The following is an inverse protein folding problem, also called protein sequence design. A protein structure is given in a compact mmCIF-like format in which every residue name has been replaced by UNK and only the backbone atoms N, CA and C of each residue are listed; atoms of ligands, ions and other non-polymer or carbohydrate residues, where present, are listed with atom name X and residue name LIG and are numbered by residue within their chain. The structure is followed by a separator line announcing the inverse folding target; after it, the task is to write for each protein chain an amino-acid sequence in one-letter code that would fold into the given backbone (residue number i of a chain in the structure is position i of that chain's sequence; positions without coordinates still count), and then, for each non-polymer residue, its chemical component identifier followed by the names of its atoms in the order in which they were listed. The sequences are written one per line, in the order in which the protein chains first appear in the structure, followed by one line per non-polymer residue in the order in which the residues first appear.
data_IF_995743099799
#
_entry.id   IF_995743099799
#
_cell.length_a   1.000
_cell.length_b   1.000
_cell.length_c   1.000
_cell.angle_alpha   90.00
_cell.angle_beta   90.00
_cell.angle_gamma   90.00
#
_symmetry.space_group_name_H-M   'P 1'
#
loop_
_entity.id
_entity.type
_entity.pdbx_description
1 polymer ?
#
# COMPACT_ATOMS: atom_id res chain seq x y z
N UNK A 1 22.66 -30.90 -32.49
CA UNK A 1 21.99 -31.72 -33.48
C UNK A 1 21.02 -32.71 -32.36
N UNK A 2 19.46 -32.23 -31.91
CA UNK A 2 19.18 -31.20 -32.07
C UNK A 2 18.52 -30.50 -30.97
N UNK A 3 18.17 -28.95 -30.97
CA UNK A 3 17.68 -27.89 -30.15
C UNK A 3 16.02 -27.92 -30.41
N UNK A 4 15.32 -28.79 -29.82
CA UNK A 4 13.87 -28.25 -29.50
C UNK A 4 13.50 -27.28 -28.92
N UNK A 5 13.11 -26.20 -29.44
CA UNK A 5 12.62 -24.96 -28.57
C UNK A 5 10.89 -25.58 -28.46
N UNK A 6 10.34 -25.23 -27.33
CA UNK A 6 9.37 -25.60 -27.37
C UNK A 6 8.21 -24.20 -27.20
N UNK A 7 7.94 -23.21 -28.29
CA UNK A 7 6.96 -22.18 -28.08
C UNK A 7 5.76 -22.91 -27.40
N UNK A 8 5.61 -22.21 -26.44
CA UNK A 8 3.87 -21.96 -25.49
C UNK A 8 3.41 -21.00 -26.16
N UNK A 9 2.60 -21.59 -26.89
CA UNK A 9 1.38 -21.35 -27.67
C UNK A 9 -0.06 -20.77 -26.76
N UNK A 10 0.53 -19.95 -26.29
CA UNK A 10 -0.28 -19.69 -24.87
C UNK A 10 -2.06 -19.06 -25.13
N UNK A 11 -2.60 -19.16 -26.32
CA UNK A 11 -3.89 -18.58 -26.80
C UNK A 11 -4.94 -19.20 -26.24
N UNK A 12 -5.54 -17.74 -25.06
CA UNK A 12 -6.96 -17.54 -25.06
C UNK A 12 -7.77 -18.20 -24.18
N UNK A 13 -8.08 -18.19 -22.92
CA UNK A 13 -9.32 -18.06 -22.16
C UNK A 13 -10.04 -16.75 -21.95
N UNK A 14 -10.54 -16.15 -22.73
CA UNK A 14 -11.42 -15.09 -22.63
C UNK A 14 -12.87 -15.68 -22.39
N UNK A 15 -13.18 -15.37 -20.99
CA UNK A 15 -14.74 -15.09 -20.36
C UNK A 15 -15.53 -14.48 -21.62
N UNK A 16 -16.28 -14.81 -21.68
CA UNK A 16 -17.13 -14.41 -22.82
C UNK A 16 -18.24 -13.39 -22.12
N UNK A 17 -19.28 -12.62 -23.56
CA UNK A 17 -20.12 -11.34 -22.78
C UNK A 17 -19.57 -9.99 -22.50
N UNK A 18 -18.91 -9.63 -23.38
CA UNK A 18 -18.74 -8.12 -23.34
C UNK A 18 -18.58 -7.49 -25.24
N UNK A 19 -19.03 -6.40 -25.12
CA UNK A 19 -18.94 -5.74 -26.68
C UNK A 19 -17.58 -5.50 -26.81
N UNK A 20 -16.94 -5.54 -28.24
CA UNK A 20 -16.19 -5.08 -28.39
C UNK A 20 -16.14 -3.51 -28.81
N UNK A 21 -15.20 -3.08 -27.42
CA UNK A 21 -14.86 -1.34 -27.03
C UNK A 21 -13.03 -1.37 -27.09
N UNK A 22 -12.52 -1.31 -28.23
CA UNK A 22 -11.30 -0.97 -28.31
C UNK A 22 -10.47 -1.21 -27.54
N UNK A 23 -9.66 -3.04 -27.45
CA UNK A 23 -8.31 -2.82 -26.77
C UNK A 23 -7.13 -2.32 -27.10
N UNK A 24 -6.38 -0.62 -26.86
CA UNK A 24 -5.64 0.08 -27.55
C UNK A 24 -4.47 -0.62 -27.07
N UNK A 25 -3.69 -1.76 -26.43
CA UNK A 25 -3.01 -1.88 -25.65
C UNK A 25 -2.25 -3.00 -26.91
N UNK A 26 -1.35 -2.08 -27.66
CA UNK A 26 -0.69 -3.03 -29.07
C UNK A 26 0.50 -3.06 -28.84
N UNK A 27 0.78 -3.93 -27.89
CA UNK A 27 2.56 -4.18 -27.19
C UNK A 27 2.21 -5.81 -26.83
N UNK A 28 3.57 -6.38 -27.72
CA UNK A 28 3.72 -7.68 -27.37
C UNK A 28 4.31 -7.46 -26.13
N UNK A 29 3.83 -8.84 -24.81
CA UNK A 29 4.69 -8.70 -23.54
C UNK A 29 5.41 -9.85 -23.80
N UNK A 30 6.68 -10.07 -23.31
CA UNK A 30 7.48 -11.03 -23.39
C UNK A 30 8.11 -11.05 -21.71
N UNK A 31 7.35 -12.23 -21.05
CA UNK A 31 7.76 -11.86 -19.47
C UNK A 31 9.00 -13.28 -19.51
N UNK A 32 10.30 -13.47 -19.16
CA UNK A 32 11.30 -14.02 -18.57
C UNK A 32 10.61 -15.27 -18.04
N UNK A 33 10.39 -16.85 -18.63
CA UNK A 33 10.13 -17.99 -17.77
C UNK A 33 10.54 -18.54 -16.33
N UNK A 34 11.74 -17.95 -16.29
CA UNK A 34 12.42 -18.27 -14.98
C UNK A 34 12.93 -17.38 -13.86
N UNK A 35 13.05 -17.20 -12.83
CA UNK A 35 13.13 -16.59 -11.57
C UNK A 35 15.16 -16.83 -12.12
N UNK A 36 15.69 -14.89 -12.87
CA UNK A 36 17.13 -14.89 -12.64
C UNK A 36 17.50 -14.95 -11.73
N UNK A 37 19.06 -15.81 -11.88
CA UNK A 37 19.84 -15.82 -10.56
C UNK A 37 20.12 -14.64 -9.65
N UNK A 38 20.17 -13.31 -9.69
CA UNK A 38 20.17 -12.46 -9.02
C UNK A 38 18.46 -11.92 -8.72
N UNK A 39 17.92 -12.71 -9.09
CA UNK A 39 15.94 -12.33 -8.52
C UNK A 39 15.99 -13.21 -7.02
N UNK A 40 16.75 -14.36 -7.40
CA UNK A 40 16.43 -15.57 -6.35
C UNK A 40 16.61 -15.09 -5.01
N UNK A 41 15.86 -15.19 -4.09
CA UNK A 41 15.80 -14.35 -2.42
C UNK A 41 15.14 -12.81 -2.05
N UNK A 42 14.65 -12.59 -3.84
CA UNK A 42 13.21 -11.23 -2.90
C UNK A 42 12.05 -12.52 -2.55
N UNK A 43 11.89 -12.29 -1.69
CA UNK A 43 10.97 -12.58 -0.80
C UNK A 43 9.30 -11.72 -1.44
N UNK A 44 9.50 -10.75 -2.23
CA UNK A 44 8.31 -10.42 -2.66
C UNK A 44 8.45 -9.91 -4.06
N UNK A 45 7.62 -10.29 -4.69
CA UNK A 45 7.15 -10.15 -6.40
C UNK A 45 5.73 -9.53 -6.77
N UNK A 46 6.26 -8.47 -7.90
CA UNK A 46 4.80 -8.19 -8.51
C UNK A 46 5.18 -8.94 -9.68
N UNK A 47 3.84 -9.39 -9.71
CA UNK A 47 3.60 -10.83 -10.87
C UNK A 47 2.18 -10.02 -11.74
N UNK A 48 1.60 -9.30 -11.39
CA UNK A 48 0.49 -9.08 -12.66
C UNK A 48 0.42 -7.36 -12.30
N UNK A 49 -0.42 -6.57 -13.30
CA UNK A 49 -0.55 -5.23 -13.31
C UNK A 49 -1.98 -4.75 -13.42
N UNK A 50 -2.97 -4.26 -13.77
CA UNK A 50 -3.99 -4.36 -14.27
C UNK A 50 -4.39 -2.86 -14.04
N UNK A 51 -4.84 -1.61 -15.22
CA UNK A 51 -5.18 -0.45 -15.16
C UNK A 51 -6.01 -0.16 -16.28
N UNK A 52 -6.81 0.90 -15.46
CA UNK A 52 -8.07 0.85 -16.47
C UNK A 52 -8.45 2.48 -16.43
N UNK A 53 -8.98 2.94 -17.57
CA UNK A 53 -9.20 4.26 -17.80
C UNK A 53 -8.16 5.15 -17.34
N UNK A 54 -6.87 4.90 -18.11
CA UNK A 54 -5.33 5.58 -17.84
C UNK A 54 -4.58 6.14 -18.87
N UNK A 55 -5.20 7.46 -19.04
CA UNK A 55 -4.57 7.98 -20.77
C UNK A 55 -4.37 7.11 -21.72
N UNK A 56 -4.27 5.79 -22.21
CA UNK A 56 -4.69 5.39 -23.32
C UNK A 56 -4.97 4.47 -22.88
N UNK A 57 -5.09 3.70 -22.14
CA UNK A 57 -5.27 2.58 -21.38
C UNK A 57 -6.49 2.34 -21.23
N UNK A 58 -7.14 1.53 -21.17
CA UNK A 58 -8.72 1.07 -21.39
C UNK A 58 -8.72 0.67 -20.25
N UNK A 59 -8.63 -0.77 -20.57
CA UNK A 59 -9.05 -2.39 -19.46
C UNK A 59 -7.31 -2.63 -19.51
N UNK A 60 -6.37 -2.84 -19.26
CA UNK A 60 -5.57 -3.56 -19.67
C UNK A 60 -4.75 -4.35 -18.47
N UNK A 61 -4.43 -5.70 -18.88
CA UNK A 61 -4.08 -6.27 -17.90
C UNK A 61 -2.24 -6.68 -18.22
N UNK A 62 -1.69 -6.89 -17.88
CA UNK A 62 -0.37 -7.00 -18.13
C UNK A 62 0.18 -7.98 -16.83
N UNK A 63 0.68 -9.67 -17.48
CA UNK A 63 1.94 -10.69 -16.44
C UNK A 63 2.90 -9.94 -16.32
N UNK A 64 3.68 -9.60 -15.00
CA UNK A 64 4.95 -9.41 -15.10
C UNK A 64 5.89 -10.17 -14.52
N UNK A 65 6.93 -10.21 -14.68
CA UNK A 65 8.15 -11.07 -13.94
C UNK A 65 9.54 -9.90 -13.81
N UNK A 66 10.15 -10.66 -13.07
CA UNK A 66 11.53 -10.39 -13.01
C UNK A 66 12.72 -9.31 -14.01
N UNK A 67 12.25 -10.07 -15.22
CA UNK A 67 12.46 -9.38 -16.47
C UNK A 67 11.41 -9.09 -17.31
N UNK A 68 10.55 -7.70 -17.62
CA UNK A 68 9.50 -7.80 -18.32
C UNK A 68 10.03 -6.74 -19.32
N UNK A 69 9.82 -6.95 -20.75
CA UNK A 69 10.12 -6.73 -22.30
C UNK A 69 8.67 -6.34 -22.94
N UNK A 70 8.58 -4.69 -23.20
CA UNK A 70 6.90 -4.67 -24.15
C UNK A 70 7.71 -3.89 -24.95
N UNK A 71 7.38 -4.87 -26.25
CA UNK A 71 7.50 -4.41 -27.52
C UNK A 71 6.12 -3.90 -28.53
N UNK A 72 6.31 -3.11 -29.09
CA UNK A 72 5.42 -2.65 -29.93
C UNK A 72 5.69 -1.24 -30.71
N UNK A 73 4.26 -0.86 -31.76
CA UNK A 73 4.55 0.61 -32.21
C UNK A 73 4.69 1.98 -31.32
N UNK A 74 4.73 2.79 -31.38
CA UNK A 74 4.60 4.25 -30.73
C UNK A 74 3.14 4.25 -30.39
N UNK A 75 3.08 5.01 -29.55
CA UNK A 75 1.85 5.33 -28.87
C UNK A 75 0.75 4.41 -28.51
N UNK A 76 1.65 3.05 -28.72
CA UNK A 76 0.53 1.72 -27.93
C UNK A 76 0.41 1.48 -26.45
N UNK A 77 0.13 2.75 -25.78
CA UNK A 77 0.60 2.93 -24.51
C UNK A 77 1.55 2.15 -23.75
N UNK A 78 2.97 1.70 -24.15
CA UNK A 78 3.82 0.83 -23.39
C UNK A 78 4.80 2.06 -22.42
N UNK A 79 4.26 3.45 -22.59
CA UNK A 79 5.30 4.36 -21.34
C UNK A 79 4.10 4.77 -20.70
N UNK A 80 2.55 4.85 -20.83
CA UNK A 80 0.97 4.46 -19.56
C UNK A 80 1.51 3.61 -19.07
N UNK A 81 1.99 2.40 -19.29
CA UNK A 81 2.31 1.13 -18.32
C UNK A 81 3.04 1.84 -17.19
N UNK A 82 4.18 2.30 -17.56
CA UNK A 82 5.50 2.73 -16.63
C UNK A 82 4.63 3.99 -15.84
N UNK A 83 4.09 5.13 -16.85
CA UNK A 83 3.41 5.91 -15.77
C UNK A 83 2.16 5.54 -14.90
N UNK A 84 1.92 5.07 -15.15
CA UNK A 84 1.05 3.62 -14.19
C UNK A 84 1.27 3.29 -13.03
N UNK A 85 2.24 2.64 -13.11
CA UNK A 85 3.18 2.38 -11.93
C UNK A 85 3.85 3.40 -10.92
N UNK A 86 4.72 4.41 -11.96
CA UNK A 86 4.89 5.56 -11.19
C UNK A 86 3.51 6.41 -10.35
N UNK A 87 2.73 6.81 -11.10
CA UNK A 87 1.58 7.24 -10.32
C UNK A 87 1.36 6.15 -9.40
N UNK A 88 0.98 5.82 -9.48
CA UNK A 88 0.69 4.14 -8.33
C UNK A 88 1.75 4.83 -6.85
N UNK A 89 3.16 4.51 -7.36
CA UNK A 89 4.30 5.17 -6.26
C UNK A 89 3.97 6.23 -5.59
N UNK A 90 3.48 7.28 -6.27
CA UNK A 90 3.60 8.51 -5.87
C UNK A 90 2.01 8.89 -5.07
N UNK A 91 1.30 8.02 -5.48
CA UNK A 91 0.03 7.96 -4.76
C UNK A 91 0.55 7.55 -3.23
N UNK A 92 1.56 6.39 -3.35
CA UNK A 92 1.86 5.80 -2.34
C UNK A 92 2.62 7.07 -1.54
N UNK A 93 3.76 8.10 -1.90
CA UNK A 93 4.57 8.84 -1.41
C UNK A 93 3.93 10.13 -1.03
N UNK A 94 3.34 10.90 -1.57
CA UNK A 94 2.88 11.95 -1.40
C UNK A 94 1.56 11.91 -1.69
N UNK A 95 0.14 10.57 -1.51
CA UNK A 95 -1.09 11.07 -1.50
C UNK A 95 -1.99 11.71 -3.00
N UNK A 96 -2.61 11.71 -2.84
CA UNK A 96 -3.54 11.18 -3.94
C UNK A 96 -3.83 12.81 -4.23
N UNK A 97 -3.99 14.17 -4.12
CA UNK A 97 -4.12 15.46 -4.07
C UNK A 97 -2.63 15.52 -4.91
N UNK A 98 -1.39 15.70 -4.28
CA UNK A 98 -0.23 15.63 -5.30
C UNK A 98 0.16 14.98 -6.23
N UNK A 99 -0.42 13.80 -6.40
CA UNK A 99 -0.11 13.05 -7.64
C UNK A 99 -0.74 13.21 -8.19
N UNK A 100 -1.72 14.04 -8.34
CA UNK A 100 -3.05 14.13 -9.24
C UNK A 100 -2.44 15.62 -9.94
N UNK A 101 -2.46 16.47 -8.65
CA UNK A 101 -1.87 18.31 -9.53
C UNK A 101 -0.45 17.91 -9.90
N UNK A 102 0.59 17.22 -9.42
CA UNK A 102 1.84 17.61 -10.19
C UNK A 102 1.57 16.48 -11.76
N UNK A 103 0.55 16.05 -12.03
CA UNK A 103 0.90 15.62 -13.57
C UNK A 103 -0.80 16.13 -13.93
N UNK A 104 -0.98 17.51 -13.85
CA UNK A 104 -2.12 17.99 -14.50
C UNK A 104 -3.70 18.30 -14.34
N UNK A 105 -4.14 17.36 -12.77
CA UNK A 105 -5.24 16.44 -12.46
C UNK A 105 -6.05 15.48 -13.01
N UNK A 106 -7.31 15.49 -12.99
CA UNK A 106 -7.87 13.81 -13.15
C UNK A 106 -8.11 14.21 -14.43
N UNK A 107 -8.14 15.00 -15.52
CA UNK A 107 -8.40 15.02 -16.96
C UNK A 107 -7.18 15.03 -17.57
N UNK A 108 -6.09 15.05 -16.80
CA UNK A 108 -4.55 14.73 -17.27
C UNK A 108 -4.05 13.46 -17.59
N UNK A 109 -5.22 12.48 -16.49
CA UNK A 109 -4.77 10.77 -16.38
C UNK A 109 -5.83 10.47 -16.49
N UNK A 110 -6.77 10.68 -16.70
CA UNK A 110 -7.78 10.02 -17.26
C UNK A 110 -8.12 9.69 -18.10
N UNK A 111 -8.55 8.39 -19.43
CA UNK A 111 -8.62 8.01 -20.49
C UNK A 111 -9.15 8.92 -21.66
N UNK A 112 -8.98 9.44 -22.54
CA UNK A 112 -9.36 10.39 -23.85
C UNK A 112 -10.08 9.87 -24.59
N UNK A 113 -9.91 8.47 -25.36
CA UNK A 113 -10.09 8.25 -26.48
C UNK A 113 -11.83 7.68 -26.65
N UNK A 114 -12.44 8.18 -25.29
CA UNK A 114 -14.08 7.22 -25.36
C UNK A 114 -15.03 8.82 -25.69
N UNK A 115 -16.41 8.52 -26.05
CA UNK A 115 -17.59 9.07 -26.31
C UNK A 115 -18.14 9.36 -25.23
N UNK A 116 -17.76 8.79 -23.75
CA UNK A 116 -18.29 9.33 -22.53
C UNK A 116 -17.01 9.62 -21.55
N UNK A 117 -16.96 10.61 -20.83
CA UNK A 117 -16.44 11.20 -20.10
C UNK A 117 -15.81 10.43 -18.72
N UNK A 118 -14.61 9.88 -18.52
CA UNK A 118 -14.24 8.92 -17.73
C UNK A 118 -14.97 9.38 -15.97
N UNK A 119 -14.99 8.34 -15.52
CA UNK A 119 -15.82 8.67 -14.01
C UNK A 119 -15.29 7.85 -12.91
N UNK A 120 -14.28 7.29 -13.14
CA UNK A 120 -13.40 6.30 -12.66
C UNK A 120 -11.90 5.93 -13.16
N UNK A 121 -10.84 6.07 -12.59
CA UNK A 121 -9.59 5.51 -13.00
C UNK A 121 -9.08 4.33 -12.21
N UNK A 122 -8.48 3.00 -12.22
CA UNK A 122 -7.87 2.38 -11.14
C UNK A 122 -6.50 1.97 -11.79
N UNK A 123 -6.01 1.59 -11.12
CA UNK A 123 -4.51 0.78 -10.85
C UNK A 123 -4.76 -0.14 -10.07
N UNK A 124 -4.05 -1.38 -10.32
CA UNK A 124 -4.02 -3.39 -9.52
C UNK A 124 -2.76 -3.78 -9.51
N UNK A 125 -2.61 -4.10 -8.78
CA UNK A 125 -1.13 -4.96 -9.12
C UNK A 125 -1.91 -6.26 -7.97
N UNK A 126 -0.92 -7.47 -8.57
CA UNK A 126 -0.82 -8.41 -7.64
C UNK A 126 0.31 -9.44 -8.03
N UNK A 127 0.46 -9.98 -7.15
CA UNK A 127 2.02 -10.22 -6.81
C UNK A 127 2.11 -11.14 -5.78
N UNK A 128 3.47 -11.55 -4.39
CA UNK A 128 3.72 -12.32 -3.87
C UNK A 128 4.22 -11.34 -2.57
N UNK A 129 3.45 -10.63 -1.79
CA UNK A 129 4.32 -9.84 -0.62
C UNK A 129 3.81 -10.15 0.77
N UNK A 130 2.78 -10.98 1.30
CA UNK A 130 2.46 -12.08 2.70
C UNK A 130 3.06 -13.41 2.54
N UNK A 131 3.27 -13.89 3.81
CA UNK A 131 3.91 -14.84 3.51
C UNK A 131 3.27 -16.35 3.72
N UNK A 132 2.34 -16.12 2.94
CA UNK A 132 1.50 -17.80 2.54
C UNK A 132 0.97 -17.50 1.19
N UNK A 133 1.28 -16.10 0.26
CA UNK A 133 1.04 -15.91 -0.76
C UNK A 133 2.02 -16.63 -1.81
N UNK A 134 1.39 -17.26 -2.82
CA UNK A 134 1.98 -17.63 -4.32
C UNK A 134 1.61 -17.72 -5.18
N UNK A 135 2.41 -18.17 -6.47
CA UNK A 135 2.04 -17.86 -8.03
C UNK A 135 0.30 -18.19 -7.67
N UNK A 136 -0.42 -19.08 -7.57
CA UNK A 136 -1.46 -19.74 -7.40
C UNK A 136 -2.68 -18.71 -6.04
N UNK A 137 -1.75 -18.44 -5.08
CA UNK A 137 -2.82 -17.88 -4.55
C UNK A 137 -2.13 -16.44 -4.28
N UNK A 138 -2.29 -15.11 -5.14
CA UNK A 138 -1.42 -13.74 -5.42
C UNK A 138 -2.44 -12.75 -4.11
N UNK A 139 -1.70 -12.12 -3.19
CA UNK A 139 -1.51 -11.21 -2.40
C UNK A 139 -2.33 -9.89 -4.13
N UNK A 140 -3.48 -9.03 -3.60
CA UNK A 140 -4.24 -8.04 -4.59
C UNK A 140 -3.95 -6.75 -3.85
N UNK A 141 -3.75 -5.43 -4.50
CA UNK A 141 -3.84 -4.07 -4.21
C UNK A 141 -4.34 -3.75 -5.66
N UNK A 142 -5.88 -2.60 -5.19
CA UNK A 142 -6.13 -2.36 -6.55
C UNK A 142 -6.58 -1.08 -5.66
N UNK A 143 -5.97 0.10 -6.24
CA UNK A 143 -6.75 1.26 -6.06
C UNK A 143 -7.26 1.66 -6.86
N UNK A 144 -8.40 3.06 -6.60
CA UNK A 144 -9.34 3.16 -7.45
C UNK A 144 -10.08 4.49 -7.10
N UNK A 145 -9.86 5.45 -8.19
CA UNK A 145 -10.14 6.77 -8.45
C UNK A 145 -11.25 7.01 -9.10
N UNK A 146 -12.60 7.17 -8.09
CA UNK A 146 -13.79 7.60 -8.80
C UNK A 146 -13.85 8.65 -8.73
N UNK A 147 -14.28 9.63 -9.48
CA UNK A 147 -14.88 11.26 -9.95
C UNK A 147 -16.44 10.70 -9.87
N UNK A 148 -16.77 12.00 -8.80
CA UNK A 148 -18.52 12.46 -8.67
C UNK A 148 -18.66 13.73 -9.13
N UNK A 149 -19.64 13.87 -10.28
CA UNK A 149 -20.04 15.56 -9.98
C UNK A 149 -20.63 16.22 -9.05
N UNK A 150 -20.44 16.99 -8.44
CA UNK A 150 -21.00 17.90 -7.75
C UNK A 150 -22.56 18.80 -8.47
N UNK A 151 -23.44 19.08 -7.19
CA UNK A 151 -24.34 19.80 -7.97
C UNK A 151 -23.73 20.79 -8.29
N UNK A 152 -24.21 22.41 -9.01
CA UNK A 152 -23.93 23.23 -8.87
C UNK A 152 -24.94 24.45 -9.57
N UNK A 153 -25.40 25.42 -8.95
CA UNK A 153 -26.38 26.52 -9.40
C UNK A 153 -25.28 27.49 -10.29
N UNK A 154 -24.45 27.34 -10.21
CA UNK A 154 -23.45 27.90 -11.37
C UNK A 154 -23.34 27.83 -12.77
N UNK A 155 -23.47 28.49 -13.60
CA UNK A 155 -23.23 27.84 -15.27
C UNK A 155 -22.16 27.42 -15.85
N UNK A 156 -20.99 27.71 -14.85
CA UNK A 156 -19.79 27.57 -15.37
C UNK A 156 -19.62 25.19 -15.92
N UNK A 157 -18.28 25.03 -15.89
CA UNK A 157 -17.72 23.40 -15.95
C UNK A 157 -17.92 22.87 -14.38
N UNK A 158 -19.22 22.18 -14.58
CA UNK A 158 -19.22 21.61 -13.01
C UNK A 158 -18.23 21.13 -12.50
N UNK A 159 -18.21 21.50 -11.05
CA UNK A 159 -16.88 20.77 -10.73
C UNK A 159 -17.41 19.54 -9.81
N UNK A 160 -15.76 18.74 -9.88
CA UNK A 160 -16.43 17.54 -10.37
C UNK A 160 -15.35 16.66 -8.26
N UNK A 161 -15.81 16.01 -7.72
CA UNK A 161 -14.85 15.43 -6.68
C UNK A 161 -14.42 14.00 -6.59
N UNK A 162 -13.08 13.87 -6.26
CA UNK A 162 -12.42 12.51 -6.94
C UNK A 162 -12.28 12.13 -4.96
N UNK A 163 -12.32 10.68 -5.10
CA UNK A 163 -11.95 10.02 -3.75
C UNK A 163 -11.25 9.20 -4.10
N UNK A 164 -10.37 8.23 -2.75
CA UNK A 164 -9.86 7.53 -2.64
C UNK A 164 -10.34 6.06 -2.08
N UNK A 165 -10.58 4.88 -2.98
CA UNK A 165 -10.77 3.76 -2.96
C UNK A 165 -9.77 2.92 -2.87
N UNK A 166 -9.90 2.16 -1.91
CA UNK A 166 -8.49 1.10 -1.99
C UNK A 166 -9.11 -0.83 -1.72
N UNK A 167 -8.57 -1.22 -2.32
CA UNK A 167 -8.65 -2.80 -1.86
C UNK A 167 -7.73 -3.34 -1.57
N UNK A 168 -7.10 -4.41 -0.31
CA UNK A 168 -6.04 -5.02 0.12
C UNK A 168 -6.33 -6.24 -0.15
N UNK A 169 -5.83 -7.17 -0.11
CA UNK A 169 -6.14 -8.88 -0.22
C UNK A 169 -4.06 -9.48 0.14
N UNK A 170 -4.43 -10.09 1.03
CA UNK A 170 -3.44 -10.79 1.51
C UNK A 170 -3.47 -12.19 2.11
N UNK A 171 -2.66 -12.97 2.28
CA UNK A 171 -2.34 -14.42 2.71
C UNK A 171 -1.92 -14.38 3.80
N UNK A 172 -1.63 -13.80 5.12
CA UNK A 172 -0.69 -14.10 6.02
C UNK A 172 -0.93 -15.60 6.91
N UNK A 173 -1.48 -16.23 6.53
CA UNK A 173 -1.45 -17.70 6.98
C UNK A 173 -2.38 -18.71 6.32
N UNK A 174 -1.78 -19.86 5.94
CA UNK A 174 -2.21 -21.04 4.91
C UNK A 174 -3.48 -20.82 4.82
N UNK A 175 -4.42 -20.76 3.69
CA UNK A 175 -5.59 -20.86 3.47
C UNK A 175 -6.40 -19.68 3.88
N UNK A 176 -5.78 -18.80 3.91
CA UNK A 176 -6.26 -17.24 5.43
C UNK A 176 -6.40 -16.28 4.32
N UNK A 177 -7.03 -15.94 3.48
CA UNK A 177 -7.05 -15.25 3.18
C UNK A 177 -7.90 -13.59 3.53
N UNK A 178 -7.31 -12.46 3.78
CA UNK A 178 -7.80 -11.29 4.38
C UNK A 178 -8.08 -10.28 3.33
N UNK A 179 -9.14 -9.37 3.13
CA UNK A 179 -9.47 -8.87 2.53
C UNK A 179 -9.96 -6.89 3.47
N UNK A 180 -9.32 -5.86 3.03
CA UNK A 180 -9.19 -4.63 3.68
C UNK A 180 -10.22 -3.94 2.60
N UNK A 181 -11.42 -3.07 2.64
CA UNK A 181 -11.46 -2.69 1.42
C UNK A 181 -12.09 -0.97 2.27
N UNK A 182 -11.22 0.13 2.48
CA UNK A 182 -11.35 1.50 2.51
C UNK A 182 -12.38 2.55 1.45
N UNK A 183 -13.45 3.17 1.25
CA UNK A 183 -14.04 3.94 0.62
C UNK A 183 -14.50 5.16 1.24
N UNK A 184 -14.35 6.66 1.07
CA UNK A 184 -14.82 7.30 1.09
C UNK A 184 -14.97 7.23 3.37
N UNK A 185 -14.56 7.21 4.07
CA UNK A 185 -14.44 7.02 5.39
C UNK A 185 -14.97 5.96 6.07
N UNK A 186 -15.56 4.89 5.39
CA UNK A 186 -15.92 3.84 5.59
C UNK A 186 -15.00 2.21 5.25
N UNK A 187 -14.82 1.92 5.86
CA UNK A 187 -13.74 0.35 5.84
C UNK A 187 -14.56 -1.10 5.79
N UNK A 188 -14.00 -2.14 5.40
CA UNK A 188 -14.88 -3.01 5.15
C UNK A 188 -13.58 -4.08 5.83
N UNK A 189 -13.73 -5.31 6.31
CA UNK A 189 -12.65 -6.02 6.84
C UNK A 189 -13.48 -7.85 6.62
N UNK A 190 -12.87 -8.45 5.77
CA UNK A 190 -13.42 -9.54 5.65
C UNK A 190 -13.32 -11.09 6.56
N UNK A 191 -12.02 -10.73 7.32
CA UNK A 191 -11.28 -11.16 7.79
C UNK A 191 -12.37 -12.03 9.03
N UNK A 192 -13.00 -11.10 9.59
CA UNK A 192 -14.13 -11.19 10.87
C UNK A 192 -14.99 -12.26 10.69
N UNK A 193 -14.99 -12.77 9.68
CA UNK A 193 -15.92 -13.80 8.95
C UNK A 193 -15.36 -15.10 9.62
N UNK A 194 -14.05 -15.58 9.76
CA UNK A 194 -13.17 -16.89 9.79
C UNK A 194 -12.57 -16.72 11.00
N UNK A 195 -12.56 -15.60 11.99
CA UNK A 195 -12.42 -16.00 13.27
C UNK A 195 -13.18 -17.48 14.20
N UNK A 196 -14.10 -17.52 13.89
CA UNK A 196 -14.67 -18.47 14.26
C UNK A 196 -14.67 -19.69 14.68
N UNK A 197 -13.12 -19.86 13.87
CA UNK A 197 -12.38 -21.40 14.07
C UNK A 197 -10.98 -21.35 15.01
N UNK A 198 -10.71 -20.72 15.09
CA UNK A 198 -9.30 -20.62 16.27
C UNK A 198 -9.42 -20.41 17.35
N UNK A 199 -8.95 -21.55 18.43
CA UNK A 199 -9.11 -21.29 19.77
C UNK A 199 -8.59 -20.11 20.33
N UNK A 200 -8.43 -18.89 19.91
CA UNK A 200 -7.65 -18.11 19.69
C UNK A 200 -8.61 -16.72 20.48
N UNK A 201 -8.46 -15.82 21.32
CA UNK A 201 -9.59 -14.96 21.84
C UNK A 201 -9.20 -13.97 20.64
N UNK A 202 -9.90 -12.99 20.04
CA UNK A 202 -9.98 -12.52 18.89
C UNK A 202 -9.92 -10.69 19.66
N UNK A 203 -8.92 -10.32 20.72
CA UNK A 203 -9.08 -8.74 21.50
C UNK A 203 -9.38 -7.82 20.52
N UNK A 204 -8.47 -7.51 19.23
CA UNK A 204 -8.78 -6.30 18.54
C UNK A 204 -8.16 -6.49 16.84
N UNK A 205 -8.64 -5.77 15.74
CA UNK A 205 -7.76 -5.11 14.90
C UNK A 205 -6.65 -4.39 15.03
N UNK A 206 -5.85 -4.24 14.48
CA UNK A 206 -4.75 -3.21 14.14
C UNK A 206 -5.14 -2.90 12.77
N UNK A 207 -5.28 -1.40 12.37
CA UNK A 207 -5.36 -1.09 11.08
C UNK A 207 -4.12 0.02 10.44
N UNK A 208 -3.22 -0.52 9.58
CA UNK A 208 -2.40 0.65 9.11
C UNK A 208 -3.00 1.40 7.92
N UNK A 209 -2.81 3.04 8.67
CA UNK A 209 -3.42 3.81 7.64
C UNK A 209 -2.25 4.91 7.14
N UNK A 210 -2.65 5.33 5.88
CA UNK A 210 -1.78 5.90 5.52
C UNK A 210 -1.95 7.85 5.23
N UNK A 211 -1.64 8.77 6.19
CA UNK A 211 -2.11 9.96 6.79
C UNK A 211 -1.25 10.76 6.44
N UNK A 212 -1.99 11.87 5.33
CA UNK A 212 -0.58 12.77 4.50
C UNK A 212 0.13 14.00 5.54
N UNK A 213 -0.53 13.98 6.97
CA UNK A 213 -0.09 14.61 7.80
C UNK A 213 -0.38 14.48 9.57
N UNK A 214 0.39 14.48 10.67
CA UNK A 214 0.14 13.88 11.35
C UNK A 214 0.24 14.83 12.72
N UNK A 215 0.46 16.29 12.34
CA UNK A 215 0.73 17.42 13.47
C UNK A 215 -0.24 18.24 13.12
N UNK A 216 -1.68 18.45 12.53
CA UNK A 216 -2.36 19.34 12.39
C UNK A 216 -3.75 19.15 12.93
N UNK A 217 -4.64 19.81 12.41
CA UNK A 217 -6.40 19.29 12.56
C UNK A 217 -6.81 18.34 11.83
N UNK A 218 -6.41 18.17 10.76
CA UNK A 218 -6.90 17.51 9.18
C UNK A 218 -6.42 16.05 9.72
N UNK A 219 -5.40 15.84 10.65
CA UNK A 219 -5.05 14.56 11.09
C UNK A 219 -5.89 13.67 12.13
N UNK A 220 -6.40 14.61 13.14
CA UNK A 220 -7.60 14.61 13.97
C UNK A 220 -8.84 14.31 13.11
N UNK A 221 -9.35 14.91 12.29
CA UNK A 221 -10.81 14.76 11.40
C UNK A 221 -10.84 13.65 10.63
N UNK A 222 -9.48 13.21 9.99
CA UNK A 222 -9.53 11.36 9.24
C UNK A 222 -9.71 10.36 10.11
N UNK A 223 -8.06 10.95 11.68
CA UNK A 223 -8.35 9.65 12.64
C UNK A 223 -9.79 9.96 12.87
N UNK A 224 -10.22 10.72 13.68
CA UNK A 224 -11.68 10.00 14.35
C UNK A 224 -12.45 9.59 13.35
N UNK A 225 -12.57 9.85 12.26
CA UNK A 225 -13.45 9.46 10.68
C UNK A 225 -13.40 8.19 10.67
N UNK A 226 -11.91 7.96 11.18
CA UNK A 226 -11.56 6.14 10.71
C UNK A 226 -12.01 4.94 11.83
N UNK A 227 -11.64 6.16 12.79
CA UNK A 227 -11.89 5.45 14.13
C UNK A 227 -13.10 4.82 14.68
N UNK A 228 -13.99 5.92 13.94
CA UNK A 228 -15.46 5.91 14.53
C UNK A 228 -16.23 5.23 13.39
N UNK A 229 -15.39 4.93 12.01
CA UNK A 229 -16.01 3.53 11.68
C UNK A 229 -15.37 2.12 11.52
N UNK A 230 -14.20 1.75 12.22
CA UNK A 230 -13.79 1.04 12.82
C UNK A 230 -14.43 0.53 14.01
N UNK A 231 -14.92 1.29 15.23
CA UNK A 231 -15.57 1.22 16.27
C UNK A 231 -17.30 0.73 15.85
N UNK A 232 -17.71 1.22 14.67
CA UNK A 232 -19.05 0.51 14.15
C UNK A 232 -18.95 -0.40 13.20
N UNK A 233 -18.19 -0.92 12.64
CA UNK A 233 -17.76 -1.70 12.32
C UNK A 233 -17.21 -3.07 12.70
N UNK A 234 -16.77 -2.94 13.15
CA UNK A 234 -15.65 -4.10 13.97
C UNK A 234 -16.61 -4.41 15.46
N UNK A 235 -16.87 -5.97 16.01
CA UNK A 235 -17.51 -6.25 17.16
C UNK A 235 -16.18 -6.18 18.15
N UNK A 236 -15.49 -5.93 17.80
CA UNK A 236 -14.27 -6.53 18.52
C UNK A 236 -13.43 -5.24 18.86
N UNK A 237 -11.99 -5.23 19.79
CA UNK A 237 -11.45 -3.79 20.13
C UNK A 237 -10.33 -3.40 18.36
N UNK A 238 -10.22 -1.91 18.23
CA UNK A 238 -9.64 -1.67 17.24
C UNK A 238 -8.74 -0.77 17.40
N UNK A 239 -7.54 -0.56 16.78
CA UNK A 239 -6.76 0.57 16.73
C UNK A 239 -5.69 0.63 15.23
N UNK A 240 -5.95 2.37 15.31
CA UNK A 240 -5.77 2.55 13.41
C UNK A 240 -3.85 3.31 14.54
N UNK A 241 -3.01 2.17 13.02
CA UNK A 241 -1.45 2.36 13.50
C UNK A 241 -1.33 2.85 12.28
N UNK A 242 -0.51 3.76 12.09
CA UNK A 242 0.15 4.35 10.78
C UNK A 242 0.87 3.73 9.37
N UNK A 243 0.92 4.14 8.44
CA UNK A 243 1.94 3.25 7.55
C UNK A 243 3.16 3.22 7.98
N UNK A 244 3.90 2.29 7.13
CA UNK A 244 5.75 1.78 7.62
C UNK A 244 6.41 2.92 7.27
N UNK A 245 6.45 3.71 6.24
CA UNK A 245 7.13 4.73 6.71
C UNK A 245 7.28 6.29 7.63
N UNK A 246 6.52 5.98 8.83
CA UNK A 246 6.62 6.63 9.56
C UNK A 246 6.67 5.38 10.96
N UNK A 247 6.47 4.73 10.74
CA UNK A 247 7.27 3.45 11.67
C UNK A 247 8.83 3.58 12.27
N UNK A 248 9.24 4.06 11.20
CA UNK A 248 10.86 4.16 11.88
C UNK A 248 10.53 5.90 13.10
N UNK A 249 10.37 6.36 13.22
CA UNK A 249 9.76 7.22 13.74
C UNK A 249 9.24 6.82 15.27
N UNK A 250 8.89 5.75 14.93
CA UNK A 250 8.32 4.93 16.22
C UNK A 250 9.37 4.60 17.00
N UNK A 251 10.51 3.54 16.12
CA UNK A 251 11.59 2.93 16.59
C UNK A 251 12.66 3.98 17.67
N UNK A 252 12.43 4.89 17.10
CA UNK A 252 13.60 5.74 17.90
C UNK A 252 13.16 6.29 19.38
N UNK A 253 11.43 6.09 19.42
CA UNK A 253 11.18 5.90 21.03
C UNK A 253 11.85 4.68 22.14
N UNK A 254 12.50 4.09 21.65
CA UNK A 254 13.13 2.79 22.11
C UNK A 254 14.71 2.59 21.89
N UNK A 255 15.57 3.93 22.69
CA UNK A 255 17.01 3.87 21.95
C UNK A 255 17.82 2.62 22.51
N UNK A 256 17.29 1.71 23.14
CA UNK A 256 18.20 0.46 24.29
C UNK A 256 18.01 -0.57 23.66
N UNK A 257 16.60 -0.45 22.58
CA UNK A 257 16.70 -2.05 21.30
C UNK A 257 17.55 -1.68 20.76
N UNK A 258 18.02 -0.90 19.62
CA UNK A 258 19.08 -0.77 19.02
C UNK A 258 20.76 -1.27 18.91
N UNK A 259 21.10 -1.00 20.38
CA UNK A 259 22.01 -1.58 20.60
C UNK A 259 22.47 -3.58 20.89
N UNK A 260 20.92 -3.78 21.46
CA UNK A 260 20.54 -5.31 21.19
C UNK A 260 20.34 -6.10 20.08
N UNK A 261 20.05 -4.90 19.11
CA UNK A 261 19.84 -5.60 17.44
C UNK A 261 21.34 -5.54 16.88
N UNK A 262 21.96 -4.79 16.92
CA UNK A 262 23.57 -4.20 16.57
C UNK A 262 24.28 -3.78 17.87
N UNK A 263 25.45 -4.24 18.02
CA UNK A 263 26.15 -4.22 19.54
C UNK A 263 26.67 -2.60 18.80
N UNK A 264 26.82 -1.89 17.33
CA UNK A 264 27.76 -1.37 16.87
C UNK A 264 26.47 0.12 16.76
N UNK A 265 25.17 0.11 17.09
CA UNK A 265 24.18 0.63 17.23
C UNK A 265 23.83 2.09 18.63
N UNK A 266 23.76 3.31 18.16
CA UNK A 266 23.25 3.65 19.65
C UNK A 266 22.66 4.98 18.97
N UNK A 267 21.62 5.46 20.09
CA UNK A 267 20.81 6.69 19.77
C UNK A 267 21.66 7.94 20.58
N UNK A 268 21.24 9.03 19.80
CA UNK A 268 22.61 10.39 20.10
C UNK A 268 21.67 10.73 21.49
N UNK A 269 22.69 10.89 22.43
CA UNK A 269 21.76 12.15 23.78
C UNK A 269 20.82 12.97 23.03
N UNK A 270 21.06 13.91 22.43
CA UNK A 270 20.27 14.75 21.90
C UNK A 270 18.79 14.25 21.09
N UNK A 271 19.18 13.00 20.44
CA UNK A 271 17.73 12.83 19.82
C UNK A 271 16.57 11.89 21.08
N UNK A 272 17.11 11.59 22.09
CA UNK A 272 16.46 10.60 22.92
C UNK A 272 15.26 11.48 23.82
N UNK A 273 15.38 12.97 23.40
CA UNK A 273 14.50 13.67 23.94
C UNK A 273 13.37 15.01 22.76
N UNK A 274 13.55 14.21 21.69
CA UNK A 274 13.15 14.81 20.42
C UNK A 274 11.57 14.27 20.55
N UNK A 275 10.59 15.45 19.65
CA UNK A 275 9.65 15.54 18.85
C UNK A 275 9.78 14.52 17.62
N UNK A 276 9.74 13.49 17.40
CA UNK A 276 9.47 12.37 16.26
C UNK A 276 8.61 12.66 15.23
N UNK A 277 7.22 13.34 16.00
CA UNK A 277 6.10 13.74 15.29
C UNK A 277 6.56 14.57 13.88
N UNK A 278 7.65 15.14 14.13
CA UNK A 278 7.72 16.14 13.14
C UNK A 278 9.42 15.66 11.93
N UNK A 279 9.85 14.77 12.18
CA UNK A 279 10.96 14.48 11.84
C UNK A 279 10.77 14.24 10.52
N UNK A 280 11.25 15.02 9.31
CA UNK A 280 11.44 14.39 8.39
C UNK A 280 12.05 13.72 8.16
N UNK A 281 12.18 12.65 7.35
CA UNK A 281 12.71 12.12 6.64
C UNK A 281 13.54 10.68 7.65
N UNK A 282 12.19 10.06 8.52
CA UNK A 282 13.02 9.09 9.37
C UNK A 282 13.60 7.82 9.62
N UNK A 283 13.75 7.35 8.17
CA UNK A 283 14.94 6.63 7.79
C UNK A 283 16.12 7.02 7.42
N UNK A 284 15.92 8.24 6.96
CA UNK A 284 17.32 8.64 6.22
C UNK A 284 18.10 9.38 7.69
N UNK A 285 17.16 9.92 8.69
CA UNK A 285 17.78 10.30 10.04
C UNK A 285 18.28 9.04 10.85
N UNK A 286 17.52 7.85 10.74
CA UNK A 286 18.75 6.23 11.35
C UNK A 286 19.76 6.19 10.89
N UNK A 287 19.82 6.24 9.04
CA UNK A 287 20.65 5.51 8.60
C UNK A 287 22.37 6.66 8.28
N UNK A 288 21.79 7.91 8.97
CA UNK A 288 22.97 8.71 9.01
C UNK A 288 23.40 8.68 10.82
N UNK A 289 22.87 8.45 11.48
CA UNK A 289 22.73 8.43 12.88
C UNK A 289 22.85 7.55 13.77
N UNK A 290 22.35 6.41 13.48
CA UNK A 290 22.61 5.12 14.19
C UNK A 290 23.95 4.61 14.61
N UNK A 291 24.53 4.48 13.62
CA UNK A 291 26.04 3.66 13.41
C UNK A 291 26.24 2.46 12.51
N UNK A 292 27.22 1.53 12.85
CA UNK A 292 27.15 0.66 12.10
C UNK A 292 26.62 -0.30 12.55
N UNK A 293 26.79 -1.60 11.17
CA UNK A 293 26.05 -1.64 10.31
C UNK A 293 25.50 -0.56 9.69
N UNK A 294 25.13 0.28 8.23
CA UNK A 294 23.98 1.07 7.96
C UNK A 294 22.75 0.65 8.61
N UNK A 295 21.77 1.30 8.99
CA UNK A 295 19.94 0.40 9.27
C UNK A 295 19.55 0.47 7.98
N UNK A 296 19.16 -0.59 7.71
CA UNK A 296 17.50 -1.05 6.54
C UNK A 296 16.23 -1.16 7.33
N UNK A 297 15.19 -1.09 6.95
CA UNK A 297 14.14 -1.05 6.93
C UNK A 297 13.56 -2.72 7.39
N UNK A 298 14.42 -3.56 6.70
CA UNK A 298 14.32 -4.88 7.21
C UNK A 298 14.85 -5.34 8.53
N UNK A 299 15.82 -4.21 9.19
CA UNK A 299 16.00 -4.34 10.98
C UNK A 299 14.37 -3.95 11.67
N UNK A 300 13.73 -3.12 11.18
CA UNK A 300 12.53 -2.66 12.18
C UNK A 300 11.76 -3.98 13.21
N UNK A 301 11.30 -4.81 12.29
CA UNK A 301 10.82 -5.93 13.25
C UNK A 301 11.78 -6.42 14.26
N UNK A 302 13.14 -6.93 14.02
CA UNK A 302 14.03 -7.11 15.24
C UNK A 302 14.40 -6.10 15.89
N UNK A 303 14.14 -4.29 15.75
CA UNK A 303 14.34 -3.77 16.80
C UNK A 303 13.24 -3.98 17.38
N UNK A 304 11.62 -3.55 17.16
CA UNK A 304 10.14 -3.92 17.68
C UNK A 304 10.33 -5.21 18.58
N UNK A 305 11.02 -6.39 17.82
CA UNK A 305 11.00 -7.39 18.84
C UNK A 305 11.94 -7.17 20.17
N UNK A 306 13.27 -6.64 20.38
CA UNK A 306 13.43 -6.28 21.36
C UNK A 306 12.85 -5.44 21.70
N UNK A 307 12.44 -4.21 21.46
CA UNK A 307 11.66 -3.58 22.57
C UNK A 307 10.53 -4.44 23.47
N UNK A 308 10.13 -5.27 22.76
CA UNK A 308 8.73 -5.99 23.32
C UNK A 308 9.70 -7.13 24.42
N UNK A 309 10.90 -7.55 24.40
CA UNK A 309 11.71 -8.93 25.61
C UNK A 309 12.48 -7.87 26.39
N UNK A 310 12.72 -6.14 26.12
CA UNK A 310 13.47 -5.54 26.97
C UNK A 310 11.80 -5.13 27.87
N UNK A 311 10.62 -5.27 27.88
CA UNK A 311 9.50 -4.60 28.54
C UNK A 311 8.99 -2.97 28.50
N UNK A 312 9.77 -2.51 27.14
CA UNK A 312 9.59 -1.61 26.82
C UNK A 312 8.37 -0.85 25.83
N UNK A 313 7.84 -1.50 25.53
CA UNK A 313 6.45 -1.49 24.84
C UNK A 313 5.78 -0.80 26.25
N UNK A 314 5.73 0.57 26.20
CA UNK A 314 5.19 1.77 27.00
C UNK A 314 4.13 2.60 26.26
N UNK A 315 2.83 2.53 26.54
CA UNK A 315 2.26 3.98 25.74
C UNK A 315 2.21 4.78 26.48
N UNK A 316 3.76 5.34 26.94
CA UNK A 316 4.07 6.77 27.19
C UNK A 316 5.48 6.28 27.52
N UNK A 317 6.44 6.40 26.06
CA UNK A 317 7.76 6.27 26.18
C UNK A 317 8.50 7.10 26.14
N UNK A 318 9.88 7.55 26.77
CA UNK A 318 10.74 8.65 27.21
C UNK A 318 11.12 9.52 25.83
N UNK A 319 10.68 9.51 24.68
CA UNK A 319 10.70 10.09 23.52
C UNK A 319 9.16 10.70 22.93
N UNK A 320 9.24 11.61 22.36
CA UNK A 320 7.90 12.19 22.09
C UNK A 320 7.45 11.87 20.38
N UNK A 321 6.06 11.09 19.95
CA UNK A 321 5.66 10.75 19.14
C UNK A 321 4.04 10.80 19.62
N UNK A 322 3.34 11.57 18.95
CA UNK A 322 2.29 11.85 18.81
C UNK A 322 1.27 10.74 17.98
N UNK A 323 1.72 10.61 17.04
CA UNK A 323 1.06 9.26 16.24
C UNK A 323 1.01 7.55 16.71
N UNK A 324 1.99 7.30 17.91
CA UNK A 324 2.47 6.47 18.48
C UNK A 324 1.66 6.53 19.70
N UNK A 325 1.11 7.65 20.35
CA UNK A 325 0.63 7.96 21.57
C UNK A 325 -0.84 7.58 21.43
N UNK A 326 -1.26 8.51 20.16
CA UNK A 326 -2.62 7.95 20.07
C UNK A 326 -2.80 6.36 19.53
N UNK A 327 -2.26 5.60 19.09
CA UNK A 327 -2.18 4.34 18.89
C UNK A 327 -2.52 3.57 19.93
N UNK A 328 -1.11 3.93 21.17
CA UNK A 328 -0.93 3.47 22.05
C UNK A 328 -2.02 3.48 23.08
N UNK A 329 -2.70 4.61 23.21
CA UNK A 329 -3.81 5.10 23.99
C UNK A 329 -4.93 4.07 23.13
N UNK A 330 -5.08 3.62 22.15
CA UNK A 330 -5.82 3.04 21.63
C UNK A 330 -5.95 1.54 22.45
N UNK A 331 -4.91 0.90 22.43
CA UNK A 331 -4.47 0.02 22.49
C UNK A 331 -4.75 -0.57 24.57
N UNK A 332 -4.00 0.34 24.96
CA UNK A 332 -4.80 0.70 26.40
C UNK A 332 -5.97 0.71 26.56
N UNK A 333 -6.70 1.10 26.02
CA UNK A 333 -8.48 1.20 26.03
C UNK A 333 -9.42 -0.33 25.66
N UNK A 334 -8.19 -1.43 25.34
CA UNK A 334 -8.75 -2.19 25.12
C UNK A 334 -8.65 -3.19 26.46
N UNK A 335 -9.54 -3.26 27.17
CA UNK A 335 -9.80 -4.31 28.44
C UNK A 335 -9.97 -5.88 27.81
N UNK A 336 -9.46 -6.50 28.44
CA UNK A 336 -9.41 -8.25 28.75
C UNK A 336 -11.06 -7.98 28.76
N UNK A 337 -12.16 -8.79 28.27
CA UNK A 337 -13.20 -8.65 28.37
C UNK A 337 -13.71 -9.76 29.01
#
# INVERSE_FOLDING_TARGET
MDDTRGELSGTQACLRDRPPCADQFDARVVVAPAVPRWARGLNHRILGLTVRNFRTLTDTKLPLGPLTVMVGPNAAGKSNVLHALDFLGDVTRKGIESAFGERGGFDALAFRGGAKQVSRISVGVEGICSDFASEETQDRYELRIPRRRLASTDRGRPPYTTYRQERFTQHPAGGAKTSVKLAKGSLTVDALRRAAGCEAELVGFVVPADLDEVSDKRYDQVREGITTQLRKTLPCHSALALSAVEMESWLMLFPDAFPKVRRGWSMRSEDRRKDFTKLAHPKEHLQRHLGKPTYRVSDSPKIMAEVVELGQVSPRPPGNNRSFRDFADQLVSWKKR
#
